data_IF_256758085236
#
_entry.id   IF_256758085236
#
_cell.length_a   1.000
_cell.length_b   1.000
_cell.length_c   1.000
_cell.angle_alpha   90.00
_cell.angle_beta   90.00
_cell.angle_gamma   90.00
#
_symmetry.space_group_name_H-M   'P 1'
#
loop_
_entity.id
_entity.type
_entity.pdbx_description
1 polymer ?
#
# COMPACT_ATOMS: atom_id res chain seq x y z
N UNK A 1 17.33 28.31 10.09
CA UNK A 1 18.36 27.59 9.02
C UNK A 1 16.62 27.39 8.06
N UNK A 2 16.52 27.89 7.66
CA UNK A 2 14.90 27.05 5.99
C UNK A 2 15.41 26.46 5.33
N UNK A 3 15.50 25.27 5.11
CA UNK A 3 15.93 23.86 4.79
C UNK A 3 15.18 23.90 3.79
N UNK A 4 15.03 24.15 2.41
CA UNK A 4 13.98 23.85 1.34
C UNK A 4 14.22 22.17 1.10
N UNK A 5 13.01 21.93 1.89
CA UNK A 5 12.89 20.63 1.94
C UNK A 5 12.18 20.65 0.05
N UNK A 6 12.90 19.84 -0.61
CA UNK A 6 13.04 19.65 -1.98
C UNK A 6 11.22 18.80 -2.57
N UNK A 7 11.46 17.85 -1.17
CA UNK A 7 9.87 16.88 -1.52
C UNK A 7 8.76 16.94 -0.08
N UNK A 8 7.49 17.41 -0.22
CA UNK A 8 6.43 17.14 0.79
C UNK A 8 7.26 15.00 1.13
N UNK A 9 7.25 14.85 1.93
CA UNK A 9 7.62 13.24 2.38
C UNK A 9 6.66 12.20 3.28
N UNK A 10 6.20 13.61 4.30
CA UNK A 10 5.40 12.80 5.33
C UNK A 10 3.65 13.73 5.05
N UNK A 11 2.88 13.05 4.99
CA UNK A 11 1.38 13.44 4.77
C UNK A 11 0.92 12.91 5.95
N UNK A 12 0.34 13.98 7.09
CA UNK A 12 -1.06 14.05 8.10
C UNK A 12 -2.51 13.58 7.74
N UNK A 13 -2.84 12.71 8.35
CA UNK A 13 -4.86 12.74 7.94
C UNK A 13 -5.03 14.64 8.19
N UNK A 14 -5.81 14.65 7.57
CA UNK A 14 -6.32 16.08 8.00
C UNK A 14 -8.22 16.26 8.12
N UNK A 15 -8.77 15.34 8.29
CA UNK A 15 -9.72 14.80 9.08
C UNK A 15 -9.71 13.90 9.62
N UNK A 16 -11.02 13.57 10.77
CA UNK A 16 -11.55 12.17 11.29
C UNK A 16 -12.55 11.60 10.71
N UNK A 17 -13.21 12.12 9.56
CA UNK A 17 -14.38 11.39 9.21
C UNK A 17 -14.20 11.72 7.78
N UNK A 18 -15.03 11.35 6.40
CA UNK A 18 -15.25 11.91 5.20
C UNK A 18 -13.74 11.29 4.43
N UNK A 19 -12.74 11.93 3.41
CA UNK A 19 -11.68 11.99 3.14
C UNK A 19 -11.15 12.30 4.69
N UNK A 20 -10.13 11.63 4.80
CA UNK A 20 -9.02 11.87 5.53
C UNK A 20 -7.37 12.22 5.30
N UNK A 21 -7.08 11.32 4.40
CA UNK A 21 -6.10 11.35 3.58
C UNK A 21 -5.90 11.59 2.40
N UNK A 22 -5.35 12.79 1.43
CA UNK A 22 -5.33 13.04 0.05
C UNK A 22 -3.97 13.19 -0.62
N UNK A 23 -3.78 12.40 -1.38
CA UNK A 23 -2.11 12.78 -1.58
C UNK A 23 -2.69 12.91 -3.43
N UNK A 24 -2.60 13.88 -4.09
CA UNK A 24 -2.82 14.21 -5.89
C UNK A 24 -1.52 14.99 -6.15
N UNK A 25 -1.74 14.18 -7.74
CA UNK A 25 -0.31 13.83 -8.40
C UNK A 25 0.17 15.05 -8.44
N UNK A 26 -1.12 15.91 -8.91
CA UNK A 26 -0.85 17.45 -8.40
C UNK A 26 0.13 18.37 -7.67
N UNK A 27 -0.44 18.32 -6.32
CA UNK A 27 0.13 18.98 -5.18
C UNK A 27 1.70 18.07 -5.11
N UNK A 28 2.36 16.83 -5.27
CA UNK A 28 3.53 16.49 -5.09
C UNK A 28 4.25 16.74 -6.35
N UNK A 29 3.96 17.08 -7.66
CA UNK A 29 4.61 16.84 -8.51
C UNK A 29 4.95 15.67 -9.39
N UNK A 30 4.27 14.46 -9.28
CA UNK A 30 3.62 13.22 -9.39
C UNK A 30 3.03 12.98 -11.09
N UNK A 31 3.48 12.60 -12.10
CA UNK A 31 2.64 11.95 -13.02
C UNK A 31 1.83 11.51 -12.90
N UNK A 32 1.61 10.48 -12.00
CA UNK A 32 0.39 9.16 -12.50
C UNK A 32 -0.08 8.64 -11.24
N UNK A 33 -0.03 8.70 -10.23
CA UNK A 33 -0.32 7.97 -8.42
C UNK A 33 -1.07 9.04 -8.10
N UNK A 34 -2.33 9.38 -7.94
CA UNK A 34 -2.95 10.01 -6.60
C UNK A 34 -3.20 8.43 -5.64
N UNK A 35 -3.60 9.15 -4.53
CA UNK A 35 -4.41 8.60 -3.34
C UNK A 35 -4.88 9.06 -2.24
N UNK A 36 -6.39 8.47 -1.82
CA UNK A 36 -7.21 8.79 -1.09
C UNK A 36 -7.62 7.69 0.22
N UNK A 37 -7.76 8.09 1.21
CA UNK A 37 -8.23 7.08 2.34
C UNK A 37 -9.29 7.88 2.81
N UNK A 38 -10.57 6.73 2.97
CA UNK A 38 -12.21 7.64 3.82
C UNK A 38 -12.42 6.62 4.37
N UNK A 39 -13.18 7.25 5.64
CA UNK A 39 -13.79 6.78 6.39
C UNK A 39 -15.34 7.32 5.93
N UNK A 40 -16.39 6.50 6.66
CA UNK A 40 -17.71 6.51 5.84
C UNK A 40 -18.69 6.15 7.40
N UNK A 41 -19.48 6.00 7.39
CA UNK A 41 -20.44 5.57 8.22
C UNK A 41 -21.98 4.73 7.48
N UNK A 42 -22.47 4.04 8.28
CA UNK A 42 -23.36 2.93 7.90
C UNK A 42 -24.14 3.78 6.67
N UNK A 43 -24.31 3.45 5.48
CA UNK A 43 -25.81 3.68 4.98
C UNK A 43 -25.10 4.90 4.13
N UNK A 44 -23.77 5.73 4.19
CA UNK A 44 -23.26 6.64 3.52
C UNK A 44 -22.99 6.05 1.83
N UNK A 45 -22.93 6.63 1.41
CA UNK A 45 -22.48 6.38 -0.61
C UNK A 45 -22.02 7.35 -0.72
N UNK A 46 -20.61 6.73 -1.79
CA UNK A 46 -20.05 7.22 -2.48
C UNK A 46 -20.09 7.15 -3.89
N UNK A 47 -20.71 7.59 -4.51
CA UNK A 47 -20.74 7.75 -6.25
C UNK A 47 -19.64 8.28 -6.38
N UNK A 48 -18.65 7.71 -7.89
CA UNK A 48 -18.21 8.18 -8.47
C UNK A 48 -18.31 7.79 -10.19
N UNK A 49 -17.18 7.91 -10.78
CA UNK A 49 -16.83 7.94 -12.10
C UNK A 49 -15.64 8.41 -12.19
N UNK A 50 -15.03 6.66 -12.93
CA UNK A 50 -13.55 6.66 -13.24
C UNK A 50 -12.76 7.48 -14.02
N UNK A 51 -13.41 7.78 -15.06
CA UNK A 51 -13.51 8.96 -16.56
C UNK A 51 -12.25 7.35 -17.15
N UNK A 52 -11.06 8.42 -17.64
CA UNK A 52 -9.73 7.95 -18.19
C UNK A 52 -9.40 7.38 -17.31
N UNK A 53 -9.51 6.96 -15.97
CA UNK A 53 -8.69 6.20 -14.53
C UNK A 53 -9.03 4.86 -14.34
N UNK A 54 -7.98 4.24 -13.90
CA UNK A 54 -8.03 2.59 -13.54
C UNK A 54 -8.43 3.30 -11.85
N UNK A 55 -8.74 2.36 -11.05
CA UNK A 55 -8.93 2.51 -9.53
C UNK A 55 -8.65 0.98 -8.90
N UNK A 56 -7.38 1.05 -7.69
CA UNK A 56 -7.63 -0.24 -7.05
C UNK A 56 -8.12 0.87 -5.19
N UNK A 57 -9.23 -0.20 -5.15
CA UNK A 57 -10.19 0.33 -3.29
C UNK A 57 -9.78 -0.60 -2.76
N UNK A 58 -9.31 -0.71 -1.69
CA UNK A 58 -8.88 -1.37 -0.68
C UNK A 58 -9.56 -1.50 0.64
N UNK A 59 -10.09 -2.74 1.01
CA UNK A 59 -10.90 -2.25 2.31
C UNK A 59 -10.00 -2.73 3.47
N UNK A 60 -10.18 -1.63 4.31
CA UNK A 60 -8.81 -1.10 5.59
C UNK A 60 -10.02 -1.82 6.84
N UNK A 61 -11.45 -1.44 6.73
CA UNK A 61 -11.97 -2.26 7.96
C UNK A 61 -13.50 -1.93 7.35
N UNK A 62 -14.17 -2.59 8.04
CA UNK A 62 -15.84 -3.16 7.79
C UNK A 62 -16.21 -3.94 6.43
N UNK A 63 -17.80 -3.60 6.00
CA UNK A 63 -18.07 -4.55 4.72
C UNK A 63 -18.57 -3.13 3.89
N UNK A 64 -18.12 -3.42 2.71
CA UNK A 64 -19.51 -2.40 1.59
C UNK A 64 -20.07 -3.21 0.78
N UNK A 65 -20.83 -2.98 0.03
CA UNK A 65 -21.68 -3.16 -1.35
C UNK A 65 -21.22 -2.05 -2.52
N UNK A 66 -21.21 -2.17 -3.86
CA UNK A 66 -20.63 -1.36 -4.80
C UNK A 66 -21.48 -1.59 -5.99
N UNK A 67 -22.05 -1.06 -6.77
CA UNK A 67 -22.87 -1.04 -8.09
C UNK A 67 -21.91 -0.39 -8.79
N UNK A 68 -21.89 -0.90 -10.10
CA UNK A 68 -21.56 -0.01 -11.12
C UNK A 68 -22.28 -0.56 -12.53
N UNK A 69 -22.68 -0.20 -13.62
CA UNK A 69 -22.57 -0.13 -14.66
C UNK A 69 -22.61 -1.57 -15.78
N UNK A 70 -21.24 -1.98 -15.29
CA UNK A 70 -20.73 -3.40 -15.22
C UNK A 70 -21.29 -4.34 -14.23
N UNK A 71 -21.74 -4.36 -13.16
CA UNK A 71 -22.00 -5.29 -12.13
C UNK A 71 -21.84 -4.85 -10.58
N UNK A 72 -22.52 -6.25 -9.62
CA UNK A 72 -22.84 -5.41 -8.47
C UNK A 72 -21.80 -6.78 -7.27
N UNK A 73 -21.10 -5.96 -6.60
CA UNK A 73 -20.43 -6.72 -5.90
C UNK A 73 -20.50 -6.49 -3.98
N UNK A 74 -20.54 -7.46 -3.77
CA UNK A 74 -20.13 -7.04 -1.96
C UNK A 74 -19.54 -7.85 -1.32
N UNK A 75 -18.77 -6.87 0.19
CA UNK A 75 -17.58 -7.76 0.81
C UNK A 75 -18.33 -8.93 1.93
N UNK A 76 -18.27 -9.77 1.96
CA UNK A 76 -18.67 -11.33 2.90
C UNK A 76 -17.43 -11.36 3.67
N UNK A 77 -18.18 -11.23 5.32
CA UNK A 77 -16.84 -11.16 6.28
C UNK A 77 -15.66 -10.47 5.76
N UNK A 78 -16.11 -9.27 5.99
CA UNK A 78 -14.94 -8.22 6.15
C UNK A 78 -14.00 -8.20 7.17
N UNK A 79 -12.67 -7.61 6.76
CA UNK A 79 -12.34 -7.33 8.70
C UNK A 79 -12.83 -5.98 9.19
N UNK A 80 -12.34 -6.14 10.72
CA UNK A 80 -12.50 -5.31 11.59
C UNK A 80 -11.39 -4.30 11.04
N UNK A 81 -10.30 -4.29 11.31
CA UNK A 81 -9.50 -3.73 10.76
C UNK A 81 -8.11 -3.61 10.13
N UNK A 82 -7.35 -3.78 9.69
CA UNK A 82 -6.01 -4.34 9.13
C UNK A 82 -5.70 -5.61 9.67
N UNK A 83 -5.52 -5.54 11.22
CA UNK A 83 -4.99 -6.54 11.65
C UNK A 83 -5.84 -7.73 11.95
N UNK A 84 -6.98 -7.53 11.93
CA UNK A 84 -7.88 -8.50 11.72
C UNK A 84 -8.41 -9.59 10.26
N UNK A 85 -7.42 -9.68 9.37
CA UNK A 85 -7.59 -10.46 8.28
C UNK A 85 -6.88 -9.80 6.99
N UNK A 86 -7.44 -10.15 5.73
CA UNK A 86 -6.71 -9.84 4.67
C UNK A 86 -7.59 -8.89 3.81
N UNK A 87 -7.46 -8.10 3.17
CA UNK A 87 -8.31 -7.08 2.43
C UNK A 87 -8.86 -7.34 1.50
N UNK A 88 -10.41 -7.59 0.68
CA UNK A 88 -11.03 -7.29 -0.60
C UNK A 88 -10.27 -6.29 -0.82
N UNK A 89 -10.27 -6.15 -2.15
CA UNK A 89 -9.68 -5.68 -3.36
C UNK A 89 -10.61 -5.72 -4.56
N UNK A 90 -11.49 -4.19 -4.87
CA UNK A 90 -12.07 -4.19 -6.00
C UNK A 90 -11.32 -3.42 -6.69
N UNK A 91 -11.19 -3.91 -8.36
CA UNK A 91 -10.58 -3.03 -9.47
C UNK A 91 -11.54 -2.54 -10.16
N UNK A 92 -11.57 -1.41 -10.58
CA UNK A 92 -12.42 -0.52 -11.40
C UNK A 92 -11.93 0.11 -12.88
N UNK A 93 -11.91 -0.43 -13.73
CA UNK A 93 -11.69 -0.13 -15.09
C UNK A 93 -11.48 1.40 -15.13
N UNK A 94 -11.30 2.44 -16.10
CA UNK A 94 -11.50 3.54 -17.30
C UNK A 94 -13.28 3.00 -17.38
N UNK A 95 -14.02 4.18 -17.64
CA UNK A 95 -15.53 4.65 -17.93
C UNK A 95 -16.21 3.42 -17.10
N UNK A 96 -16.07 3.82 -15.97
CA UNK A 96 -16.87 2.79 -14.60
C UNK A 96 -17.69 3.67 -13.97
N UNK A 97 -18.86 3.97 -13.90
CA UNK A 97 -19.71 4.71 -12.93
C UNK A 97 -20.36 3.56 -12.00
N UNK A 98 -19.97 4.26 -10.46
CA UNK A 98 -20.18 3.26 -9.50
C UNK A 98 -20.74 3.92 -8.21
N UNK A 99 -21.45 3.35 -7.04
CA UNK A 99 -21.99 3.58 -6.07
C UNK A 99 -21.56 2.60 -5.08
N UNK A 100 -20.79 3.04 -3.65
CA UNK A 100 -20.25 2.22 -2.95
C UNK A 100 -20.74 2.47 -1.25
N UNK A 101 -21.43 1.69 -1.16
CA UNK A 101 -22.35 1.78 0.18
C UNK A 101 -22.25 1.68 1.30
N UNK A 102 -21.68 2.03 2.29
CA UNK A 102 -21.35 1.40 3.79
C UNK A 102 -22.24 0.62 4.44
N UNK A 103 -21.64 -0.97 4.70
CA UNK A 103 -22.62 -1.89 5.13
C UNK A 103 -22.68 -1.98 6.49
N UNK A 104 -21.62 -1.73 7.31
CA UNK A 104 -20.99 -1.66 8.15
C UNK A 104 -20.92 -0.25 9.39
N UNK A 105 -21.50 -0.87 10.78
CA UNK A 105 -21.22 1.07 11.61
C UNK A 105 -20.47 1.92 10.60
N UNK A 106 -18.99 1.21 10.51
CA UNK A 106 -18.04 2.05 10.24
C UNK A 106 -17.61 1.21 9.04
N UNK A 107 -17.04 2.02 8.17
CA UNK A 107 -15.97 1.86 6.88
C UNK A 107 -14.97 2.32 6.34
N UNK A 108 -13.48 1.87 6.85
CA UNK A 108 -12.44 2.35 6.09
C UNK A 108 -11.54 2.01 5.05
N UNK A 109 -11.44 2.56 4.25
CA UNK A 109 -11.01 2.10 2.57
C UNK A 109 -9.89 3.03 2.36
N UNK A 110 -9.15 2.75 1.73
CA UNK A 110 -8.49 3.42 0.86
C UNK A 110 -8.21 3.00 -0.57
N UNK A 111 -7.90 3.95 -1.67
CA UNK A 111 -7.90 3.41 -2.79
C UNK A 111 -7.02 4.31 -3.79
N UNK A 112 -5.98 3.89 -4.97
CA UNK A 112 -5.45 4.98 -5.73
C UNK A 112 -5.52 4.38 -6.67
N UNK A 113 -5.56 5.83 -7.90
CA UNK A 113 -5.83 5.86 -9.00
C UNK A 113 -5.00 6.49 -10.16
N UNK A 114 -4.45 6.02 -11.42
CA UNK A 114 -4.07 6.99 -12.38
C UNK A 114 -4.67 7.01 -13.54
N UNK A 115 -4.19 7.67 -14.32
CA UNK A 115 -5.04 7.72 -16.21
C UNK A 115 -4.12 6.33 -16.86
N UNK A 116 -5.31 5.84 -17.68
CA UNK A 116 -5.36 4.37 -18.61
C UNK A 116 -6.17 4.84 -19.23
N UNK A 117 -5.20 4.64 -20.78
CA UNK A 117 -5.43 4.17 -21.63
C UNK A 117 -5.98 2.65 -22.42
N UNK A 118 -5.74 2.32 -21.89
CA UNK A 118 -6.27 0.74 -21.92
C UNK A 118 -7.87 -0.01 -20.92
N UNK A 119 -8.30 -0.37 -21.73
CA UNK A 119 -9.48 -1.70 -21.12
C UNK A 119 -9.24 -2.39 -20.59
N UNK A 120 -9.36 -3.00 -19.25
CA UNK A 120 -9.90 -4.35 -18.42
C UNK A 120 -10.31 -4.18 -17.98
N UNK A 121 -10.89 -5.54 -17.30
CA UNK A 121 -12.45 -6.10 -16.88
C UNK A 121 -12.20 -5.50 -15.39
N UNK A 122 -12.97 -5.59 -14.95
CA UNK A 122 -13.27 -5.16 -13.22
C UNK A 122 -13.18 -6.68 -12.45
N UNK A 123 -12.27 -6.44 -11.81
CA UNK A 123 -11.87 -7.66 -10.63
C UNK A 123 -12.17 -7.26 -9.31
N UNK A 124 -12.93 -8.26 -8.64
CA UNK A 124 -13.32 -7.90 -7.04
C UNK A 124 -12.48 -9.07 -6.33
N UNK A 125 -11.70 -9.00 -5.99
CA UNK A 125 -10.62 -10.08 -5.25
C UNK A 125 -11.13 -10.28 -3.67
N UNK A 126 -11.46 -11.43 -3.42
CA UNK A 126 -11.61 -12.25 -2.19
C UNK A 126 -10.36 -12.31 -1.28
N UNK A 127 -10.16 -12.35 0.11
CA UNK A 127 -9.22 -12.52 0.94
C UNK A 127 -8.49 -13.58 0.35
N UNK A 128 -8.80 -14.95 0.14
CA UNK A 128 -8.86 -15.80 0.24
C UNK A 128 -7.69 -16.17 -1.22
N UNK A 129 -7.80 -15.04 -2.01
CA UNK A 129 -7.22 -15.07 -3.66
C UNK A 129 -5.97 -14.38 -3.83
N UNK A 130 -5.97 -13.28 -2.19
CA UNK A 130 -4.64 -12.49 -2.06
C UNK A 130 -3.39 -13.91 -1.77
N UNK A 131 -2.31 -14.01 -2.59
CA UNK A 131 -0.89 -14.93 -2.31
C UNK A 131 -0.75 -13.68 -1.22
N UNK A 132 -0.14 -15.04 0.17
CA UNK A 132 0.73 -14.33 0.77
C UNK A 132 2.27 -14.55 0.94
N UNK A 133 2.62 -13.63 1.23
CA UNK A 133 4.79 -14.13 0.58
C UNK A 133 5.44 -13.63 1.86
N UNK A 134 5.97 -14.32 2.84
CA UNK A 134 6.74 -14.25 3.69
C UNK A 134 8.54 -13.37 2.74
N UNK A 135 8.76 -12.54 2.94
CA UNK A 135 10.15 -11.93 3.17
C UNK A 135 11.45 -11.66 3.89
N UNK A 136 12.31 -12.12 3.49
CA UNK A 136 13.09 -11.53 4.84
C UNK A 136 13.46 -12.19 5.82
N UNK A 137 14.55 -12.16 6.35
CA UNK A 137 14.87 -13.33 7.28
C UNK A 137 15.32 -12.47 9.16
N UNK A 138 15.46 -13.27 9.78
CA UNK A 138 15.32 -13.00 11.28
C UNK A 138 14.83 -11.56 11.67
N UNK A 139 15.15 -10.35 12.03
CA UNK A 139 14.46 -9.50 12.48
C UNK A 139 14.35 -8.57 11.19
N UNK A 140 14.49 -8.63 9.99
CA UNK A 140 14.15 -8.22 8.63
C UNK A 140 12.69 -9.38 8.06
N UNK A 141 12.14 -9.64 8.92
CA UNK A 141 11.03 -10.53 8.44
C UNK A 141 10.00 -9.77 8.52
N UNK A 142 8.96 -9.84 7.07
CA UNK A 142 7.69 -9.52 7.19
C UNK A 142 6.95 -10.20 6.24
N UNK A 143 5.74 -10.12 6.57
CA UNK A 143 4.59 -10.67 5.72
C UNK A 143 4.22 -9.31 4.60
N UNK A 144 3.96 -10.05 3.00
CA UNK A 144 2.95 -9.01 2.27
C UNK A 144 2.11 -9.76 1.52
N UNK A 145 1.03 -9.33 1.44
CA UNK A 145 -0.27 -9.58 0.78
C UNK A 145 -0.03 -9.34 -0.95
N UNK A 146 -0.27 -9.78 -1.71
CA UNK A 146 -0.44 -9.21 -2.87
C UNK A 146 -2.14 -9.18 -3.42
N UNK A 147 -2.57 -7.64 -3.23
CA UNK A 147 -3.64 -7.17 -3.60
C UNK A 147 -3.87 -6.82 -5.10
N UNK A 148 -3.14 -6.08 -5.65
CA UNK A 148 -2.87 -6.02 -7.06
C UNK A 148 -1.07 -5.86 -7.34
N UNK A 149 -1.19 -7.34 -8.30
CA UNK A 149 0.32 -7.54 -8.44
C UNK A 149 0.92 -7.77 -9.83
N UNK A 150 2.05 -7.25 -9.81
CA UNK A 150 2.61 -7.81 -11.45
C UNK A 150 1.79 -8.77 -11.94
N UNK A 151 1.31 -8.63 -13.22
CA UNK A 151 0.39 -9.45 -14.06
C UNK A 151 -0.91 -9.44 -13.75
N UNK A 152 -1.30 -8.80 -12.46
CA UNK A 152 -2.62 -8.69 -12.54
C UNK A 152 -3.63 -7.73 -14.01
N UNK A 153 -4.33 -8.09 -14.51
CA UNK A 153 -5.46 -7.78 -15.19
C UNK A 153 -5.02 -5.96 -15.36
N UNK A 154 -4.74 -5.45 -15.14
CA UNK A 154 -4.90 -3.61 -15.12
C UNK A 154 -3.63 -3.19 -16.30
N UNK A 155 -3.36 -2.01 -16.07
CA UNK A 155 -2.36 -1.19 -16.86
C UNK A 155 -0.87 -1.11 -16.18
N UNK A 156 -1.40 -0.29 -14.88
CA UNK A 156 -0.31 0.30 -14.52
C UNK A 156 -0.28 0.40 -12.87
N UNK A 157 -1.40 -0.28 -11.98
CA UNK A 157 -1.42 0.11 -10.76
C UNK A 157 -1.01 -1.64 -10.49
N UNK A 158 0.03 -0.68 -9.32
CA UNK A 158 0.33 -2.15 -8.20
C UNK A 158 -0.33 -1.76 -6.79
N UNK A 159 -0.64 -2.68 -5.75
CA UNK A 159 -0.48 -2.26 -4.88
C UNK A 159 -0.74 -3.86 -4.13
N UNK A 160 0.18 -3.35 -2.79
CA UNK A 160 0.14 -4.44 -1.51
C UNK A 160 0.42 -4.43 -0.42
N UNK A 161 -0.05 -5.34 1.01
CA UNK A 161 -0.57 -4.33 1.94
C UNK A 161 0.74 -5.58 2.89
N UNK A 162 1.55 -4.79 3.79
CA UNK A 162 2.54 -5.33 4.19
C UNK A 162 2.47 -4.92 5.99
N UNK A 163 2.96 -6.07 6.50
CA UNK A 163 2.78 -6.28 7.77
C UNK A 163 4.15 -6.59 8.50
N UNK A 164 4.58 -5.65 9.14
CA UNK A 164 6.33 -5.98 9.75
C UNK A 164 6.17 -5.99 11.23
N UNK A 165 6.53 -7.51 12.10
CA UNK A 165 6.32 -7.49 13.55
C UNK A 165 7.05 -6.47 14.19
N UNK A 166 6.66 -6.29 15.65
CA UNK A 166 7.05 -5.25 16.21
C UNK A 166 8.61 -5.20 16.54
N UNK A 167 9.47 -3.90 16.51
CA UNK A 167 10.95 -4.56 16.20
C UNK A 167 12.01 -4.85 15.07
N UNK A 168 11.18 -5.09 13.71
CA UNK A 168 11.07 -5.98 12.69
C UNK A 168 11.52 -4.61 11.53
N UNK A 169 12.93 -5.30 10.67
CA UNK A 169 12.74 -4.24 9.51
C UNK A 169 11.82 -4.32 8.50
N UNK A 170 11.00 -3.81 7.78
CA UNK A 170 10.85 -3.95 6.40
C UNK A 170 11.51 -3.16 5.04
N UNK A 171 11.09 -3.27 3.68
CA UNK A 171 11.85 -2.77 2.71
C UNK A 171 13.32 -3.02 2.85
N UNK A 172 13.69 -3.93 3.76
CA UNK A 172 15.21 -4.07 3.64
C UNK A 172 15.18 -5.81 3.80
N UNK A 173 16.81 -5.47 2.73
CA UNK A 173 17.69 -4.54 2.79
C UNK A 173 17.08 -3.49 1.70
N UNK A 174 17.65 -2.11 2.26
CA UNK A 174 16.90 -0.81 1.21
C UNK A 174 17.05 -1.44 -0.17
N UNK A 175 15.91 -0.72 -0.93
CA UNK A 175 16.11 -0.70 -2.63
C UNK A 175 15.51 0.32 -2.94
N UNK A 176 15.51 1.11 -4.36
CA UNK A 176 14.94 1.79 -5.21
C UNK A 176 14.67 1.43 -6.23
N UNK A 177 13.52 2.13 -6.84
CA UNK A 177 12.52 2.11 -8.31
C UNK A 177 12.23 3.36 -9.00
N UNK A 178 13.47 4.19 -9.25
CA UNK A 178 13.59 5.64 -9.67
C UNK A 178 13.85 5.67 -10.62
N UNK A 179 14.60 4.86 -11.24
CA UNK A 179 15.13 4.55 -13.10
C UNK A 179 15.03 3.69 -13.38
N UNK A 180 14.28 3.76 -14.69
CA UNK A 180 13.83 2.29 -15.38
C UNK A 180 15.14 1.88 -16.23
N UNK A 181 15.26 0.48 -15.82
CA UNK A 181 16.55 -0.07 -16.46
C UNK A 181 16.25 -1.63 -17.20
N UNK A 182 16.85 -1.92 -18.41
CA UNK A 182 16.88 -3.29 -19.06
C UNK A 182 17.93 -3.76 -18.41
N UNK A 183 18.35 -5.15 -18.78
CA UNK A 183 19.12 -5.77 -19.06
C UNK A 183 19.55 -6.10 -20.33
N UNK A 184 20.47 -7.09 -20.48
CA UNK A 184 20.66 -7.45 -22.06
C UNK A 184 19.35 -7.73 -23.03
N UNK A 185 19.02 -8.54 -22.55
CA UNK A 185 17.58 -9.32 -23.21
C UNK A 185 16.59 -8.35 -23.12
N UNK A 186 16.59 -7.04 -22.72
CA UNK A 186 15.63 -6.07 -22.39
C UNK A 186 14.43 -6.46 -21.66
N UNK A 187 14.40 -7.21 -20.73
CA UNK A 187 13.91 -7.42 -19.53
C UNK A 187 14.06 -6.04 -18.39
N UNK A 188 13.39 -5.50 -17.63
CA UNK A 188 13.14 -4.33 -17.15
C UNK A 188 13.65 -5.01 -15.60
N UNK A 189 14.36 -4.55 -15.11
CA UNK A 189 15.60 -4.82 -14.00
C UNK A 189 15.23 -4.22 -12.56
N UNK A 190 15.06 -2.22 -13.39
CA UNK A 190 14.14 -1.41 -12.29
C UNK A 190 13.61 -0.80 -13.14
N UNK A 191 12.28 -0.57 -12.28
CA UNK A 191 10.84 -0.03 -12.31
C UNK A 191 11.01 1.93 -12.35
N UNK A 192 10.92 2.47 -13.31
CA UNK A 192 10.57 4.02 -12.58
C UNK A 192 9.06 3.94 -11.73
N UNK A 193 8.79 4.26 -10.71
CA UNK A 193 7.60 3.75 -10.28
C UNK A 193 7.89 5.01 -8.97
N UNK A 194 6.76 5.92 -8.86
CA UNK A 194 5.78 7.33 -8.17
C UNK A 194 5.46 5.70 -6.60
N UNK A 195 5.31 6.05 -5.41
CA UNK A 195 5.20 5.20 -4.25
C UNK A 195 4.81 6.04 -3.23
N UNK A 196 3.45 5.53 -2.91
CA UNK A 196 2.89 6.07 -1.49
C UNK A 196 2.84 4.82 -0.16
N UNK A 197 3.48 4.83 1.24
CA UNK A 197 2.98 4.13 2.11
C UNK A 197 2.19 4.72 2.89
N UNK A 198 0.76 4.15 3.10
CA UNK A 198 -0.26 4.39 4.14
C UNK A 198 -0.23 3.87 5.42
N UNK A 199 0.31 4.31 6.05
CA UNK A 199 0.75 3.69 7.73
C UNK A 199 -0.82 3.51 8.53
N UNK A 200 -0.74 2.01 9.12
CA UNK A 200 -1.71 1.80 10.49
C UNK A 200 -0.59 0.95 11.54
N UNK A 201 -0.88 1.49 12.74
CA UNK A 201 -0.13 1.26 13.52
C UNK A 201 -1.14 0.14 14.87
N UNK A 202 -0.55 -0.81 15.38
CA UNK A 202 -1.66 -1.68 16.17
C UNK A 202 -1.89 -1.03 16.88
N UNK A 203 -1.34 0.21 17.83
CA UNK A 203 -1.71 0.35 19.21
C UNK A 203 -1.86 2.63 18.93
N UNK A 204 -2.31 3.19 19.36
CA UNK A 204 -2.36 4.40 18.78
C UNK A 204 -1.43 5.43 19.46
N UNK A 205 -0.51 4.97 20.65
CA UNK A 205 0.82 6.03 20.72
C UNK A 205 2.03 5.49 19.39
N UNK A 206 1.76 3.90 18.80
CA UNK A 206 3.06 3.67 18.08
C UNK A 206 2.97 4.39 17.02
N UNK A 207 4.35 4.06 16.35
CA UNK A 207 5.21 4.56 15.15
C UNK A 207 6.06 3.48 14.32
N UNK A 208 6.05 3.98 13.41
CA UNK A 208 7.49 3.12 12.58
C UNK A 208 8.20 4.46 11.92
N UNK A 209 9.70 4.20 11.53
CA UNK A 209 10.26 5.05 10.91
C UNK A 209 11.17 4.46 9.57
N UNK A 210 10.76 5.13 8.85
CA UNK A 210 11.30 5.47 7.54
C UNK A 210 12.19 6.13 7.14
N UNK A 211 13.39 6.12 6.10
CA UNK A 211 14.14 6.73 5.93
C UNK A 211 14.19 6.72 4.35
N UNK A 212 14.79 7.64 4.14
CA UNK A 212 14.49 7.61 2.16
C UNK A 212 15.69 8.18 1.83
N UNK A 213 16.66 8.07 1.02
CA UNK A 213 17.63 8.70 0.63
C UNK A 213 18.30 8.03 -0.62
N UNK A 214 19.21 9.01 -1.55
CA UNK A 214 19.19 8.50 -2.96
C UNK A 214 20.55 8.47 -2.97
N UNK A 215 21.35 7.76 -3.77
CA UNK A 215 23.06 7.49 -4.44
C UNK A 215 23.98 8.26 -3.70
N UNK A 216 23.60 9.81 -3.79
CA UNK A 216 24.57 11.06 -3.52
C UNK A 216 24.70 11.29 -2.36
N UNK A 217 23.13 10.93 -1.16
CA UNK A 217 22.72 11.14 -0.07
C UNK A 217 22.41 12.90 -0.62
N UNK A 218 21.72 13.56 -1.45
CA UNK A 218 21.38 15.04 -1.21
C UNK A 218 19.66 14.97 -0.61
N UNK A 219 19.01 13.89 -0.96
CA UNK A 219 18.15 13.10 -0.29
C UNK A 219 18.21 12.46 0.55
N UNK A 220 18.54 12.30 2.27
CA UNK A 220 18.48 11.53 3.10
C UNK A 220 17.70 12.51 4.10
N UNK A 221 16.55 11.49 4.40
CA UNK A 221 15.61 12.33 5.44
C UNK A 221 15.08 11.05 6.34
N UNK A 222 14.53 11.21 7.80
CA UNK A 222 13.74 10.23 8.17
C UNK A 222 12.41 10.48 8.34
N UNK A 223 11.42 10.15 7.72
CA UNK A 223 9.65 10.22 8.50
C UNK A 223 9.49 9.40 9.93
N UNK A 224 8.96 10.06 10.78
CA UNK A 224 8.47 9.08 12.21
C UNK A 224 6.60 9.06 11.54
N UNK A 225 6.38 7.89 11.23
CA UNK A 225 5.44 7.68 10.29
C UNK A 225 4.43 6.96 11.89
N UNK A 226 3.37 7.69 12.06
CA UNK A 226 2.06 7.39 12.92
C UNK A 226 0.57 7.01 11.87
N UNK A 227 -0.05 6.28 13.10
CA UNK A 227 -1.40 5.85 12.43
C UNK A 227 -2.39 7.05 11.58
N UNK A 228 -2.44 6.16 10.15
CA UNK A 228 -2.88 7.50 8.84
C UNK A 228 -1.98 8.13 8.33
N UNK A 229 -0.68 8.38 9.21
CA UNK A 229 0.26 8.85 7.83
C UNK A 229 0.06 8.19 6.52
N UNK A 230 0.92 9.30 5.56
CA UNK A 230 1.36 8.55 4.44
C UNK A 230 2.76 8.97 4.15
N UNK A 231 3.86 8.15 3.96
CA UNK A 231 4.97 8.67 3.54
C UNK A 231 5.04 8.54 1.93
N UNK A 232 5.39 9.51 1.15
CA UNK A 232 6.18 9.31 -0.05
C UNK A 232 7.26 9.19 -0.56
N UNK A 233 7.26 8.23 -1.11
CA UNK A 233 8.28 8.20 -1.85
C UNK A 233 8.93 8.70 -3.56
N UNK A 234 9.53 9.86 -3.28
CA UNK A 234 9.61 10.57 -5.09
C UNK A 234 10.96 9.63 -5.77
N UNK A 235 11.82 9.22 -4.88
CA UNK A 235 13.06 8.59 -5.29
C UNK A 235 13.69 7.96 -4.27
N UNK A 236 14.80 7.04 -4.59
CA UNK A 236 15.78 6.32 -3.49
C UNK A 236 15.19 5.49 -2.72
N UNK A 237 16.12 4.58 -2.10
CA UNK A 237 15.99 3.91 -0.88
C UNK A 237 15.16 4.05 0.03
N UNK A 238 14.45 3.48 0.36
CA UNK A 238 13.46 3.83 1.37
C UNK A 238 13.04 2.61 2.15
N UNK A 239 13.90 2.14 3.40
CA UNK A 239 13.91 1.10 4.34
C UNK A 239 12.99 1.92 5.28
N UNK A 240 11.98 0.82 6.33
CA UNK A 240 11.68 0.90 7.38
C UNK A 240 11.47 0.28 8.42
N UNK A 241 11.28 0.86 9.87
CA UNK A 241 11.76 -0.20 10.93
C UNK A 241 10.19 0.20 11.80
N UNK A 242 9.63 -1.07 12.13
CA UNK A 242 8.21 -0.96 12.96
C UNK A 242 9.06 -0.73 14.30
N UNK A 243 8.41 0.59 15.23
CA UNK A 243 8.95 0.60 16.51
C UNK A 243 8.69 -0.52 17.86
N UNK A 244 9.76 -0.72 18.41
CA UNK A 244 9.93 -2.11 19.43
C UNK A 244 8.10 -1.90 20.10
N UNK A 245 7.09 -2.82 20.40
CA UNK A 245 5.83 -2.91 21.17
C UNK A 245 4.91 -2.93 19.80
N UNK A 246 5.26 -2.39 18.89
CA UNK A 246 4.26 -2.20 17.69
C UNK A 246 4.28 -2.51 16.80
N UNK A 247 3.04 -3.74 16.58
CA UNK A 247 2.92 -3.69 14.83
C UNK A 247 2.48 -3.09 13.86
N UNK A 248 3.55 -2.84 12.62
CA UNK A 248 3.28 -1.55 11.45
C UNK A 248 2.58 -2.48 10.47
N UNK A 249 1.37 -2.22 10.29
CA UNK A 249 1.12 -2.07 8.79
C UNK A 249 1.30 -1.09 7.91
N UNK A 250 1.33 -1.29 6.06
CA UNK A 250 1.42 -0.13 5.10
C UNK A 250 0.85 -0.91 4.02
N UNK A 251 0.31 0.46 3.43
CA UNK A 251 -0.56 -0.02 2.22
C UNK A 251 0.23 0.77 1.19
N UNK A 252 0.63 -0.36 -0.12
CA UNK A 252 1.75 0.49 -0.87
C UNK A 252 0.65 0.55 -1.89
N UNK A 253 0.84 1.54 -2.77
CA UNK A 253 0.37 1.98 -4.01
C UNK A 253 1.51 2.32 -4.71
N UNK A 254 2.11 1.83 -6.42
CA UNK A 254 2.81 1.69 -7.29
C UNK A 254 2.05 2.62 -8.17
N UNK A 255 2.81 3.00 -9.27
CA UNK A 255 2.54 3.41 -10.52
C UNK A 255 3.48 4.09 -11.10
N UNK A 256 3.86 4.15 -12.48
CA UNK A 256 4.65 4.60 -13.23
C UNK A 256 5.23 3.95 -14.76
N UNK A 257 6.17 3.83 -14.83
CA UNK A 257 6.65 3.27 -16.02
C UNK A 257 6.60 1.87 -16.51
N UNK A 258 5.92 0.94 -15.43
CA UNK A 258 6.00 -0.39 -15.62
C UNK A 258 4.55 -1.14 -14.73
N UNK A 259 3.58 -1.71 -15.17
CA UNK A 259 3.24 -2.83 -13.62
C UNK A 259 4.19 -3.88 -13.37
N UNK A 260 5.27 -3.50 -12.91
CA UNK A 260 6.43 -3.91 -12.32
C UNK A 260 6.59 -3.56 -10.51
N UNK A 261 7.17 -4.28 -9.93
CA UNK A 261 8.20 -4.60 -8.84
C UNK A 261 9.31 -4.76 -8.75
N UNK A 262 9.91 -4.56 -10.15
CA UNK A 262 11.72 -4.87 -10.34
C UNK A 262 12.08 -3.31 -9.84
N UNK A 263 13.34 -3.49 -9.24
CA UNK A 263 14.02 -3.05 -8.27
C UNK A 263 15.75 -3.02 -7.90
N UNK A 264 16.49 -1.93 -7.42
CA UNK A 264 17.83 -2.40 -7.39
C UNK A 264 17.92 -1.83 -5.86
N UNK A 265 18.31 -3.03 -5.30
CA UNK A 265 19.17 -2.96 -3.88
C UNK A 265 20.04 -1.72 -4.03
N UNK A 266 20.04 -1.81 -2.44
CA UNK A 266 21.48 -0.78 -2.42
C UNK A 266 22.81 -1.87 -2.39
N UNK A 267 23.48 -1.50 -3.07
CA UNK A 267 24.74 -2.09 -3.20
C UNK A 267 25.98 -2.29 -1.22
N UNK A 268 25.57 -1.53 -0.55
CA UNK A 268 26.34 -1.62 0.48
C UNK A 268 25.45 -2.17 1.54
N UNK A 269 24.36 -2.82 1.45
CA UNK A 269 23.62 -3.78 2.26
C UNK A 269 22.80 -4.90 1.69
N UNK A 270 23.44 -5.41 0.11
CA UNK A 270 23.31 -6.76 -0.27
C UNK A 270 23.78 -8.12 0.55
N UNK A 271 24.73 -7.67 1.00
CA UNK A 271 25.24 -8.70 1.98
C UNK A 271 24.80 -9.38 3.08
N UNK A 272 23.74 -8.76 3.58
CA UNK A 272 22.58 -8.88 4.63
C UNK A 272 21.66 -10.13 4.17
N UNK A 273 21.09 -10.59 2.84
CA UNK A 273 20.84 -11.81 2.40
C UNK A 273 21.19 -12.59 3.33
N UNK A 274 22.97 -12.44 3.10
CA UNK A 274 23.40 -14.33 3.22
C UNK A 274 23.75 -14.21 4.62
N UNK A 275 23.29 -12.76 5.89
CA UNK A 275 23.53 -13.61 7.03
C UNK A 275 22.47 -14.19 7.65
N UNK A 276 21.15 -14.02 7.37
CA UNK A 276 19.68 -14.49 7.95
C UNK A 276 19.71 -15.32 8.36
N UNK A 277 19.37 -16.16 9.37
CA UNK A 277 19.33 -18.03 9.92
C UNK A 277 18.09 -18.47 9.64
N UNK A 278 17.10 -17.64 10.21
CA UNK A 278 15.60 -17.88 10.04
C UNK A 278 14.87 -16.94 9.42
N UNK A 279 13.42 -17.19 9.74
CA UNK A 279 12.37 -16.23 9.55
C UNK A 279 11.75 -15.99 11.19
N UNK A 280 11.42 -14.53 11.46
CA UNK A 280 10.35 -14.70 12.38
C UNK A 280 8.64 -15.47 12.88
N UNK A 281 9.10 -16.26 13.91
CA UNK A 281 7.69 -16.88 13.73
C UNK A 281 6.66 -16.34 14.11
N UNK A 282 6.73 -15.12 14.49
CA UNK A 282 5.17 -14.61 14.61
C UNK A 282 4.69 -13.88 13.27
N UNK A 283 5.05 -14.04 11.99
CA UNK A 283 4.36 -14.34 10.42
C UNK A 283 4.03 -15.49 9.96
N UNK A 284 3.05 -15.96 9.18
CA UNK A 284 2.00 -14.89 9.06
C UNK A 284 1.56 -14.50 10.45
N UNK A 285 1.46 -12.96 10.04
CA UNK A 285 0.87 -12.70 11.18
C UNK A 285 -1.10 -12.02 10.58
N UNK A 286 -1.48 -12.27 9.39
CA UNK A 286 -3.24 -12.07 9.07
C UNK A 286 -2.75 -13.10 8.27
N UNK A 287 -4.28 -13.98 8.38
CA UNK A 287 -4.59 -14.85 6.97
C UNK A 287 -5.98 -14.87 6.66
N UNK A 288 -6.90 -15.10 5.58
CA UNK A 288 -7.88 -14.98 5.39
C UNK A 288 -8.74 -15.83 6.12
N UNK A 289 -8.75 -16.61 6.70
CA UNK A 289 -9.56 -17.57 7.66
C UNK A 289 -9.50 -16.34 9.38
N UNK A 290 -8.94 -15.39 9.14
CA UNK A 290 -9.43 -14.18 10.34
C UNK A 290 -10.22 -13.29 10.06
N UNK A 291 -10.38 -13.02 8.82
CA UNK A 291 -11.56 -12.61 8.41
C UNK A 291 -13.08 -12.79 8.63
N UNK A 292 -14.35 -11.96 8.89
CA UNK A 292 -15.20 -11.83 10.21
C UNK A 292 -14.96 -12.32 11.08
N UNK A 293 -13.77 -12.66 12.01
CA UNK A 293 -14.36 -13.13 12.90
C UNK A 293 -13.55 -12.16 14.04
N UNK A 294 -14.71 -11.65 15.15
CA UNK A 294 -14.70 -10.76 16.18
C UNK A 294 -13.42 -11.15 16.99
N UNK A 295 -13.21 -11.98 17.51
CA UNK A 295 -12.06 -12.54 18.36
C UNK A 295 -10.77 -12.60 17.95
N UNK A 296 -10.33 -11.05 18.63
CA UNK A 296 -8.58 -11.50 18.69
C UNK A 296 -7.89 -12.85 20.17
N UNK A 297 -7.34 -13.24 18.97
CA UNK A 297 -6.02 -14.04 19.90
C UNK A 297 -5.09 -13.08 21.13
N UNK A 298 -5.34 -12.99 22.21
CA UNK A 298 -4.00 -12.09 22.83
C UNK A 298 -2.26 -12.63 22.25
#
# INVERSE_FOLDING_TARGET
MIIDKKYRLLAKPSSESGIYQSILKEETGWQFLNFEARLMKQGEKWKGNTWDNEYAIILLGGNYSVKTDKGNWETINGRKDVFSGIAHTLYLPRDTEFELIAESETLDIAYGWCETDEDHPICFKRPEEAAIEIRGGDNATRQINSLVQPGFDCHRLVSVEVYTPSGNWSSFPAHKHDKRKFDHDGMVTEACLEETYFYKIDKPQGFAIQQIYNDDRSLDEIAVARNNDVVLVPEGYHPVVAGHGYNVYYLNFLTGSDQSLANTDDPDHKWIYNSWKGRDPRVPMVTAEMNGKNEFKV
#
